data_IF_958950765165
#
_entry.id   IF_958950765165
#
_cell.length_a   1.000
_cell.length_b   1.000
_cell.length_c   1.000
_cell.angle_alpha   90.00
_cell.angle_beta   90.00
_cell.angle_gamma   90.00
#
_symmetry.space_group_name_H-M   'P 1'
#
loop_
_entity.id
_entity.type
_entity.pdbx_description
1 polymer ?
#
# COMPACT_ATOMS: atom_id res chain seq x y z
N UNK A 1 6.28 -26.71 20.95
CA UNK A 1 5.87 -26.42 19.51
C UNK A 1 4.58 -26.60 19.74
N UNK A 2 3.37 -25.11 19.87
CA UNK A 2 2.36 -25.69 19.76
C UNK A 2 1.25 -25.56 18.34
N UNK A 3 0.13 -25.27 18.60
CA UNK A 3 -0.58 -25.26 17.49
C UNK A 3 -0.78 -24.23 16.60
N UNK A 4 -0.55 -22.82 17.86
CA UNK A 4 -0.72 -22.11 17.23
C UNK A 4 0.92 -21.47 16.87
N UNK A 5 1.89 -21.95 17.13
CA UNK A 5 3.08 -22.08 16.22
C UNK A 5 3.15 -22.06 14.75
N UNK A 6 2.69 -23.05 14.77
CA UNK A 6 2.51 -24.11 13.62
C UNK A 6 1.67 -23.31 12.43
N UNK A 7 0.60 -22.31 12.65
CA UNK A 7 -0.43 -22.07 12.39
C UNK A 7 0.54 -20.39 11.86
N UNK A 8 0.90 -19.79 13.21
CA UNK A 8 1.56 -18.51 12.86
C UNK A 8 3.07 -18.85 11.72
N UNK A 9 4.22 -20.28 12.02
CA UNK A 9 5.23 -19.96 10.93
C UNK A 9 4.51 -20.66 9.36
N UNK A 10 3.23 -21.05 9.03
CA UNK A 10 2.71 -21.36 7.94
C UNK A 10 1.77 -20.37 7.35
N UNK A 11 1.55 -19.55 8.05
CA UNK A 11 0.85 -18.15 7.57
C UNK A 11 1.98 -16.90 7.17
N UNK A 12 3.31 -17.26 7.66
CA UNK A 12 4.41 -16.38 7.73
C UNK A 12 5.13 -17.13 6.49
N UNK A 13 5.21 -18.27 5.95
CA UNK A 13 5.27 -18.72 5.10
C UNK A 13 4.35 -18.38 3.84
N UNK A 14 3.11 -18.34 3.78
CA UNK A 14 2.67 -18.17 2.85
C UNK A 14 2.69 -16.71 2.60
N UNK A 15 3.03 -15.58 3.73
CA UNK A 15 3.11 -14.21 3.46
C UNK A 15 4.41 -14.11 2.18
N UNK A 16 5.36 -14.89 2.95
CA UNK A 16 6.56 -14.46 2.23
C UNK A 16 6.07 -15.13 0.69
N UNK A 17 5.90 -16.04 0.59
CA UNK A 17 5.51 -16.73 -1.03
C UNK A 17 4.73 -15.49 -1.73
N UNK A 18 3.90 -14.93 -1.07
CA UNK A 18 3.28 -14.34 -1.80
C UNK A 18 3.81 -12.74 -1.95
N UNK A 19 4.86 -12.53 -1.30
CA UNK A 19 5.71 -11.31 -1.21
C UNK A 19 6.54 -11.31 -2.46
N UNK A 20 7.15 -12.71 -2.82
CA UNK A 20 8.15 -13.00 -3.49
C UNK A 20 7.78 -13.32 -4.83
N UNK A 21 6.56 -13.71 -4.79
CA UNK A 21 5.48 -13.73 -6.19
C UNK A 21 5.37 -12.28 -6.81
N UNK A 22 4.49 -11.42 -5.53
CA UNK A 22 4.18 -10.17 -6.11
C UNK A 22 5.41 -9.29 -6.81
N UNK A 23 7.04 -9.09 -5.66
CA UNK A 23 8.09 -8.73 -6.30
C UNK A 23 8.73 -8.90 -7.49
N UNK A 24 8.35 -10.52 -7.55
CA UNK A 24 8.94 -10.78 -9.04
C UNK A 24 8.33 -10.35 -10.56
N UNK A 25 6.81 -10.14 -10.22
CA UNK A 25 5.90 -9.67 -11.10
C UNK A 25 5.88 -8.13 -11.28
N UNK A 26 6.41 -7.55 -10.55
CA UNK A 26 6.42 -6.10 -10.78
C UNK A 26 8.35 -6.33 -11.51
N UNK A 27 9.00 -6.86 -11.58
CA UNK A 27 10.18 -6.56 -12.03
C UNK A 27 10.45 -6.96 -13.50
N UNK A 28 9.57 -8.07 -13.94
CA UNK A 28 9.00 -9.04 -14.90
C UNK A 28 9.25 -8.27 -16.28
N UNK A 29 8.02 -7.31 -16.58
CA UNK A 29 7.45 -6.93 -17.95
C UNK A 29 6.72 -5.58 -17.72
N UNK A 30 7.46 -4.35 -17.91
CA UNK A 30 6.76 -2.94 -18.27
C UNK A 30 6.73 -2.76 -19.50
N UNK A 31 5.66 -2.57 -19.91
CA UNK A 31 4.73 -2.44 -21.14
C UNK A 31 3.46 -1.28 -20.95
N UNK A 32 3.54 -0.36 -21.42
CA UNK A 32 2.24 0.92 -21.01
C UNK A 32 0.95 0.30 -20.67
N UNK A 33 0.25 -0.81 -21.66
CA UNK A 33 -1.36 -1.36 -21.12
C UNK A 33 -0.91 -2.20 -19.97
N UNK A 34 0.42 -2.83 -19.96
CA UNK A 34 0.37 -3.59 -19.04
C UNK A 34 0.79 -3.04 -17.56
N UNK A 35 0.96 -1.54 -17.82
CA UNK A 35 1.42 -0.51 -16.77
C UNK A 35 0.31 -0.12 -15.46
N UNK A 36 -1.04 -0.45 -15.82
CA UNK A 36 -1.90 -0.15 -15.11
C UNK A 36 -2.42 -1.41 -14.49
N UNK A 37 -2.04 -2.37 -15.25
CA UNK A 37 -2.62 -4.14 -14.09
C UNK A 37 -1.41 -4.08 -13.46
N UNK A 38 -0.30 -3.83 -13.67
CA UNK A 38 0.94 -4.02 -13.27
C UNK A 38 0.73 -3.17 -11.76
N UNK A 39 0.04 -1.82 -11.97
CA UNK A 39 0.43 -0.66 -10.82
C UNK A 39 -0.71 -1.26 -10.11
N UNK A 40 -1.76 -2.08 -10.06
CA UNK A 40 -2.85 -2.47 -9.49
C UNK A 40 -2.49 -3.85 -8.70
N UNK A 41 -1.83 -3.99 -9.05
CA UNK A 41 -1.29 -5.60 -8.26
C UNK A 41 0.34 -5.47 -8.00
N UNK A 42 1.08 -4.14 -7.92
CA UNK A 42 2.25 -3.81 -7.44
C UNK A 42 1.71 -2.97 -6.18
N UNK A 43 0.43 -2.35 -6.11
CA UNK A 43 -0.15 -1.58 -4.57
C UNK A 43 -0.64 -2.79 -3.93
N UNK A 44 -1.26 -3.98 -4.34
CA UNK A 44 -1.00 -5.13 -3.68
C UNK A 44 -0.07 -5.27 -2.98
N UNK A 45 1.20 -5.83 -3.66
CA UNK A 45 1.85 -6.57 -3.52
C UNK A 45 2.85 -5.83 -2.64
N UNK A 46 3.07 -4.02 -2.91
CA UNK A 46 3.55 -3.17 -1.67
C UNK A 46 2.92 -3.32 -0.27
N UNK A 47 1.76 -3.60 -0.18
CA UNK A 47 0.77 -3.41 0.58
C UNK A 47 1.23 -5.46 1.71
N UNK A 48 1.10 -6.41 1.03
CA UNK A 48 1.94 -7.66 1.69
C UNK A 48 3.39 -7.03 1.88
N UNK A 49 3.99 -6.61 1.13
CA UNK A 49 5.66 -6.46 1.42
C UNK A 49 5.72 -6.08 2.78
N UNK A 50 5.37 -4.55 3.29
CA UNK A 50 4.91 -3.81 4.28
C UNK A 50 4.79 -4.40 5.52
N UNK A 51 3.46 -5.11 5.53
CA UNK A 51 2.98 -5.97 6.71
C UNK A 51 3.87 -6.57 7.21
N UNK A 52 4.93 -7.24 6.26
CA UNK A 52 6.02 -8.38 6.60
C UNK A 52 7.14 -7.65 7.50
N UNK A 53 7.27 -6.92 6.57
CA UNK A 53 8.56 -5.87 7.27
C UNK A 53 8.72 -5.44 8.52
N UNK A 54 7.20 -5.02 8.84
CA UNK A 54 6.78 -4.85 10.61
C UNK A 54 6.66 -5.93 10.84
N UNK A 55 6.29 -7.04 10.46
CA UNK A 55 5.79 -8.03 11.22
C UNK A 55 7.08 -9.04 11.87
N UNK A 56 8.41 -8.77 10.91
CA UNK A 56 9.85 -9.23 11.19
C UNK A 56 10.58 -8.65 11.51
N UNK A 57 10.53 -7.43 11.64
CA UNK A 57 11.34 -6.58 12.37
C UNK A 57 10.75 -6.11 13.65
N UNK A 58 9.16 -6.32 14.11
CA UNK A 58 9.35 -6.18 15.26
C UNK A 58 9.26 -4.41 15.33
N UNK A 59 9.36 -4.18 14.53
CA UNK A 59 9.63 -2.34 14.74
C UNK A 59 8.14 -1.80 14.48
N UNK A 60 7.89 -0.71 15.01
CA UNK A 60 6.85 0.29 14.94
C UNK A 60 7.09 0.88 13.12
N UNK A 61 5.99 0.85 12.50
CA UNK A 61 6.54 1.40 11.02
C UNK A 61 6.26 2.95 11.76
N UNK A 62 7.66 3.92 11.14
CA UNK A 62 7.11 5.73 11.05
C UNK A 62 5.88 5.77 10.43
N UNK A 63 5.34 6.89 11.18
CA UNK A 63 4.04 7.15 10.99
C UNK A 63 3.91 7.87 9.61
N UNK A 64 4.76 8.38 8.63
CA UNK A 64 5.38 8.91 7.11
C UNK A 64 4.96 7.64 6.70
N UNK A 65 5.74 6.40 7.07
CA UNK A 65 5.37 5.36 6.07
C UNK A 65 4.12 4.43 6.03
N UNK A 66 3.45 4.79 6.99
CA UNK A 66 2.00 4.50 7.45
C UNK A 66 1.31 5.50 6.39
N UNK A 67 1.16 6.47 6.50
CA UNK A 67 0.62 7.72 5.77
C UNK A 67 0.57 7.37 4.19
N UNK A 68 1.94 7.02 3.72
CA UNK A 68 1.89 6.02 1.94
C UNK A 68 1.64 5.27 2.03
N UNK A 69 1.18 4.19 3.13
CA UNK A 69 0.36 3.02 2.90
C UNK A 69 -1.28 3.64 2.55
N UNK A 70 -1.69 4.07 3.59
CA UNK A 70 -2.50 5.11 3.18
C UNK A 70 -3.00 5.35 2.34
N UNK A 71 -2.40 6.58 1.76
CA UNK A 71 -2.51 7.12 -0.07
C UNK A 71 -2.21 5.86 -0.97
N UNK A 72 -1.43 5.13 -1.12
CA UNK A 72 -1.19 3.72 -1.72
C UNK A 72 -2.91 3.17 -2.01
N UNK A 73 -3.42 2.76 -0.84
CA UNK A 73 -4.87 1.83 -0.68
C UNK A 73 -5.45 3.06 -1.61
N UNK A 74 -5.77 4.09 -0.75
CA UNK A 74 -6.66 5.27 -1.22
C UNK A 74 -6.57 5.51 -2.80
N UNK A 75 -5.57 5.04 -3.51
CA UNK A 75 -4.78 5.16 -5.17
C UNK A 75 -6.00 4.05 -5.94
N UNK A 76 -6.03 2.84 -5.32
CA UNK A 76 -6.80 1.64 -5.65
C UNK A 76 -7.80 1.91 -6.04
N UNK A 77 -8.70 2.80 -6.20
CA UNK A 77 -10.08 3.26 -6.75
C UNK A 77 -9.65 3.74 -8.05
N UNK A 78 -8.93 4.93 -8.21
CA UNK A 78 -8.16 5.55 -9.05
C UNK A 78 -7.70 4.41 -10.29
N UNK A 79 -6.46 2.99 -9.86
CA UNK A 79 -6.41 2.64 -11.03
C UNK A 79 -7.16 1.23 -11.36
N UNK A 80 -7.93 1.48 -10.38
CA UNK A 80 -9.12 0.71 -11.03
C UNK A 80 -10.22 1.21 -12.30
N UNK A 81 -10.57 2.87 -11.98
CA UNK A 81 -11.11 3.40 -13.25
C UNK A 81 -9.92 3.23 -14.32
N UNK A 82 -8.79 3.57 -13.85
CA UNK A 82 -8.02 3.81 -15.38
C UNK A 82 -7.77 2.63 -15.79
N UNK A 83 -7.61 1.16 -15.02
CA UNK A 83 -7.77 -0.30 -15.48
C UNK A 83 -8.69 0.06 -16.35
N UNK A 84 -10.51 0.13 -16.15
CA UNK A 84 -11.50 0.34 -16.86
C UNK A 84 -11.77 0.86 -18.16
N UNK A 85 -10.80 2.23 -17.76
CA UNK A 85 -10.43 2.63 -19.12
C UNK A 85 -9.99 2.34 -20.17
N UNK A 86 -8.68 1.44 -20.17
CA UNK A 86 -7.98 0.68 -21.41
C UNK A 86 -9.05 -0.36 -21.49
N UNK A 87 -10.35 -0.79 -20.96
CA UNK A 87 -11.21 -1.57 -21.26
C UNK A 87 -12.51 -0.90 -22.22
N UNK A 88 -12.94 0.06 -21.76
CA UNK A 88 -13.95 1.21 -22.13
C UNK A 88 -14.07 2.08 -22.21
N UNK A 89 -14.53 3.31 -22.45
CA UNK A 89 -14.51 4.42 -22.68
C UNK A 89 -15.00 5.11 -21.13
N UNK A 90 -14.10 5.42 -20.22
CA UNK A 90 -14.73 6.21 -18.56
C UNK A 90 -14.68 7.80 -19.27
N UNK A 91 -15.75 8.88 -18.60
CA UNK A 91 -15.61 9.94 -19.17
C UNK A 91 -14.57 11.04 -18.37
N UNK A 92 -13.47 11.65 -19.02
CA UNK A 92 -12.18 11.89 -18.54
C UNK A 92 -12.53 12.99 -17.11
N UNK A 93 -13.37 13.43 -16.86
CA UNK A 93 -14.35 14.06 -15.62
C UNK A 93 -14.22 13.27 -14.34
N UNK A 94 -14.35 12.25 -15.04
CA UNK A 94 -14.16 11.56 -13.62
C UNK A 94 -13.00 10.72 -13.14
N UNK A 95 -11.91 9.97 -13.95
CA UNK A 95 -10.94 9.92 -14.04
C UNK A 95 -10.03 11.53 -13.13
N UNK A 96 -10.38 12.67 -13.98
CA UNK A 96 -9.48 14.02 -13.33
C UNK A 96 -10.31 14.24 -11.89
N UNK A 97 -12.06 14.34 -11.61
CA UNK A 97 -11.91 14.57 -10.37
C UNK A 97 -11.40 13.49 -9.50
N UNK A 98 -11.07 12.15 -9.27
CA UNK A 98 -10.37 11.35 -8.57
C UNK A 98 -9.14 11.58 -8.54
N UNK A 99 -7.95 11.79 -9.76
CA UNK A 99 -6.60 12.21 -9.61
C UNK A 99 -6.78 14.06 -8.23
N UNK A 100 -7.34 14.38 -8.21
CA UNK A 100 -7.70 15.90 -8.10
C UNK A 100 -7.87 15.59 -6.78
N UNK A 101 -8.46 14.40 -5.87
CA UNK A 101 -9.37 13.62 -4.98
C UNK A 101 -7.68 13.81 -4.21
N UNK A 102 -7.30 12.55 -4.94
CA UNK A 102 -6.00 11.71 -4.61
C UNK A 102 -4.70 12.70 -4.27
N UNK A 103 -4.40 13.41 -4.73
CA UNK A 103 -3.78 14.87 -4.66
C UNK A 103 -3.83 15.50 -3.58
N UNK A 104 -4.56 16.25 -3.43
CA UNK A 104 -5.77 16.71 -2.29
C UNK A 104 -5.60 16.11 -0.66
N UNK A 105 -5.95 14.90 -1.18
CA UNK A 105 -5.58 13.86 0.14
C UNK A 105 -4.07 13.63 0.76
N UNK A 106 -3.30 13.33 -0.15
CA UNK A 106 -1.73 13.02 -0.35
C UNK A 106 -1.14 14.75 0.53
N UNK A 107 -1.43 15.63 0.01
CA UNK A 107 -1.27 16.90 0.54
C UNK A 107 -1.61 17.04 2.08
N UNK A 108 -2.86 16.81 2.37
CA UNK A 108 -3.41 17.00 3.34
C UNK A 108 -2.44 15.69 4.98
N UNK A 109 -2.67 14.74 4.01
CA UNK A 109 -1.39 14.01 4.60
C UNK A 109 -0.06 14.58 5.31
N UNK A 110 0.57 14.93 4.03
CA UNK A 110 1.78 15.50 3.87
C UNK A 110 1.74 16.90 4.83
N UNK A 111 1.06 17.51 4.51
CA UNK A 111 0.48 18.71 5.50
C UNK A 111 0.35 18.62 6.67
N UNK A 112 -0.41 17.71 7.62
CA UNK A 112 -1.02 17.60 8.97
C UNK A 112 0.39 16.60 9.41
N UNK A 113 1.32 16.48 8.90
CA UNK A 113 2.33 15.84 9.81
C UNK A 113 2.38 16.50 11.27
N UNK A 114 1.94 15.86 12.23
CA UNK A 114 1.99 16.47 13.33
C UNK A 114 3.07 15.31 14.15
N UNK A 115 4.57 16.03 14.85
CA UNK A 115 5.36 15.50 15.70
C UNK A 115 4.53 14.71 16.50
N UNK A 116 5.10 13.58 17.52
CA UNK A 116 4.45 12.81 18.43
C UNK A 116 4.60 13.77 19.43
N UNK A 117 2.95 13.95 20.14
CA UNK A 117 3.01 14.46 21.09
C UNK A 117 4.22 14.12 22.26
N UNK A 118 4.75 15.19 22.89
CA UNK A 118 5.38 15.21 24.02
C UNK A 118 4.66 14.23 25.35
N UNK A 119 5.50 13.01 25.69
CA UNK A 119 4.91 12.33 26.51
C UNK A 119 4.33 13.28 27.93
N UNK A 120 3.44 13.13 28.26
CA UNK A 120 3.22 13.88 30.40
C UNK A 120 4.31 13.36 30.61
N UNK A 121 5.09 14.70 31.83
CA UNK A 121 6.19 14.70 32.51
C UNK A 121 5.62 13.38 33.75
N UNK A 122 5.71 11.98 34.43
CA UNK A 122 5.93 11.18 35.20
C UNK A 122 5.28 12.03 36.27
N UNK A 123 4.34 11.72 36.42
CA UNK A 123 3.70 12.69 37.71
C UNK A 123 4.51 12.14 39.46
N UNK A 124 4.97 13.44 39.55
CA UNK A 124 5.91 13.47 40.89
C UNK A 124 5.01 13.40 42.37
#
# INVERSE_FOLDING_TARGET
>A
MTALDLIQGLSQALYVLVFVLATWRYLRDPTPAHLDMALFFAILAFFVVETRIVALLGVTAPLWFTDILIVTILALPYILLRLVDDFTNVPPLLKRATEIALIGLALVFIGLYQPPAPLPPPYT
#
